data_IF_963197136570
#
_entry.id   IF_963197136570
#
_cell.length_a   1.000
_cell.length_b   1.000
_cell.length_c   1.000
_cell.angle_alpha   90.00
_cell.angle_beta   90.00
_cell.angle_gamma   90.00
#
_symmetry.space_group_name_H-M   'P 1'
#
loop_
_entity.id
_entity.type
_entity.pdbx_description
1 polymer ?
#
# COMPACT_ATOMS: atom_id res chain seq x y z
N UNK A 1 30.13 -8.63 -6.59
CA UNK A 1 29.77 -7.68 -5.46
C UNK A 1 29.08 -9.19 -4.66
N UNK A 2 29.20 -9.40 -3.40
CA UNK A 2 28.77 -10.46 -2.79
C UNK A 2 27.24 -9.94 -2.56
N UNK A 3 25.95 -11.16 -2.66
CA UNK A 3 24.30 -10.27 -2.34
C UNK A 3 24.68 -10.18 -0.85
N UNK A 4 24.21 -9.61 0.05
CA UNK A 4 23.37 -9.14 1.24
C UNK A 4 23.15 -10.38 1.35
N UNK A 5 23.03 -11.14 2.93
CA UNK A 5 22.36 -12.08 3.24
C UNK A 5 21.72 -11.64 4.38
N UNK A 6 20.22 -11.82 5.09
CA UNK A 6 19.63 -11.66 6.48
C UNK A 6 20.68 -12.89 7.44
N UNK A 7 20.67 -11.89 8.63
CA UNK A 7 21.24 -12.81 9.89
C UNK A 7 20.54 -13.00 10.45
N UNK A 8 19.46 -12.19 10.90
CA UNK A 8 18.28 -12.60 12.08
C UNK A 8 16.76 -11.50 11.43
N UNK A 9 15.85 -11.41 12.32
CA UNK A 9 14.84 -10.90 12.31
C UNK A 9 14.63 -10.65 13.42
N UNK A 10 14.23 -9.57 14.22
CA UNK A 10 14.19 -9.12 15.48
C UNK A 10 12.07 -8.44 15.80
N UNK A 11 11.82 -9.69 16.24
CA UNK A 11 10.25 -9.74 16.48
C UNK A 11 9.84 -8.15 17.27
N UNK A 12 8.83 -7.14 17.04
CA UNK A 12 8.22 -6.61 17.71
C UNK A 12 6.52 -6.03 17.57
N UNK A 13 5.91 -5.15 18.54
CA UNK A 13 4.93 -4.74 17.55
C UNK A 13 5.27 -3.30 17.22
N UNK A 14 4.25 -3.08 16.14
CA UNK A 14 4.03 -1.44 15.50
C UNK A 14 3.43 -0.92 16.09
N UNK A 15 3.57 0.75 16.15
CA UNK A 15 3.14 1.27 16.86
C UNK A 15 2.10 2.20 16.22
N UNK A 16 1.02 2.69 16.86
CA UNK A 16 0.15 3.65 16.10
C UNK A 16 0.81 4.87 14.92
N UNK A 17 1.59 5.06 16.04
CA UNK A 17 2.50 6.32 14.65
C UNK A 17 2.95 6.06 13.55
N UNK A 18 3.27 4.44 13.52
CA UNK A 18 4.31 3.76 12.55
C UNK A 18 3.77 3.43 11.61
N UNK A 19 2.47 2.52 11.47
CA UNK A 19 1.85 1.94 10.26
C UNK A 19 1.45 3.56 9.85
N UNK A 20 0.98 4.67 10.54
CA UNK A 20 0.67 5.63 9.57
C UNK A 20 1.55 6.27 8.99
N UNK A 21 2.93 6.23 9.52
CA UNK A 21 3.93 6.88 8.37
C UNK A 21 4.57 6.35 7.70
N UNK A 22 4.15 4.98 7.87
CA UNK A 22 4.51 4.26 6.82
C UNK A 22 3.66 3.38 5.55
N UNK A 23 1.68 4.21 5.71
CA UNK A 23 1.48 3.79 4.94
C UNK A 23 1.30 4.92 3.43
N UNK A 24 0.79 4.56 2.59
CA UNK A 24 1.14 4.96 1.32
C UNK A 24 -0.31 5.78 1.03
N UNK A 25 -1.58 5.65 1.91
CA UNK A 25 -2.32 6.61 1.38
C UNK A 25 -3.45 6.01 2.92
N UNK A 26 -4.77 6.99 3.18
CA UNK A 26 -5.68 6.45 3.83
C UNK A 26 -6.64 6.20 3.14
N UNK A 27 -7.03 4.89 3.51
CA UNK A 27 -7.94 4.06 3.09
C UNK A 27 -9.28 4.53 3.88
N UNK A 28 -10.44 5.82 3.20
CA UNK A 28 -11.86 6.08 4.15
C UNK A 28 -13.16 5.91 3.47
N UNK A 29 -13.22 4.50 2.02
CA UNK A 29 -14.44 4.09 1.65
C UNK A 29 -13.97 2.73 1.79
N UNK A 30 -14.90 1.78 1.51
CA UNK A 30 -15.16 0.50 0.99
C UNK A 30 -14.79 0.29 -0.29
N UNK A 31 -15.33 1.57 -0.93
CA UNK A 31 -15.68 1.02 -2.39
C UNK A 31 -14.03 0.96 -3.47
N UNK A 32 -14.78 0.70 -4.33
CA UNK A 32 -12.98 -0.01 -5.00
C UNK A 32 -12.89 0.67 -5.92
N UNK A 33 -13.74 0.55 -6.93
CA UNK A 33 -14.10 1.46 -8.96
C UNK A 33 -15.33 2.52 -8.64
N UNK A 34 -15.18 3.65 -9.43
CA UNK A 34 -16.30 4.04 -10.32
C UNK A 34 -17.18 3.39 -11.17
N UNK A 35 -18.21 4.19 -11.78
CA UNK A 35 -18.97 3.81 -12.82
C UNK A 35 -18.19 3.60 -13.68
N UNK A 36 -17.28 4.28 -14.14
CA UNK A 36 -16.33 4.01 -15.46
C UNK A 36 -15.49 3.48 -15.31
N UNK A 37 -15.46 2.28 -14.12
CA UNK A 37 -14.12 1.51 -13.92
C UNK A 37 -12.70 1.99 -13.69
N UNK A 38 -12.52 3.54 -12.87
CA UNK A 38 -11.78 3.70 -12.51
C UNK A 38 -11.33 3.80 -10.60
N UNK A 39 -10.34 3.23 -10.61
CA UNK A 39 -10.29 3.14 -8.82
C UNK A 39 -10.29 4.25 -8.31
N UNK A 40 -11.17 4.47 -6.93
CA UNK A 40 -11.04 5.60 -6.28
C UNK A 40 -10.08 6.06 -5.69
N UNK A 41 -10.29 7.32 -5.29
CA UNK A 41 -8.77 7.70 -4.78
C UNK A 41 -9.57 7.80 -3.33
N UNK A 42 -8.37 7.39 -2.20
CA UNK A 42 -8.58 6.91 -1.27
C UNK A 42 -10.06 6.09 -0.59
N UNK A 43 -10.18 5.13 -1.56
CA UNK A 43 -10.75 3.69 -1.36
C UNK A 43 -9.53 2.87 -1.33
N UNK A 44 -10.46 1.30 -1.57
CA UNK A 44 -9.80 0.51 -1.49
C UNK A 44 -8.72 -0.02 -2.64
N UNK A 45 -8.75 0.59 -4.20
CA UNK A 45 -8.13 0.16 -4.95
C UNK A 45 -7.23 1.74 -5.39
N UNK A 46 -6.90 2.69 -4.06
CA UNK A 46 -6.30 3.85 -4.16
C UNK A 46 -4.67 3.10 -5.17
N UNK A 47 -4.40 4.02 -6.16
CA UNK A 47 -3.19 3.75 -6.87
C UNK A 47 -1.89 4.11 -6.25
N UNK A 48 -1.65 4.77 -5.29
CA UNK A 48 -0.87 4.61 -4.49
C UNK A 48 -0.29 3.58 -3.29
N UNK A 49 -1.40 2.48 -3.86
CA UNK A 49 -0.76 1.18 -3.24
C UNK A 49 -0.37 -0.07 -3.83
N UNK A 50 -0.37 0.42 -5.52
CA UNK A 50 0.66 0.09 -6.18
C UNK A 50 -0.99 -0.47 -7.12
N UNK A 51 -0.68 -1.35 -8.12
CA UNK A 51 -1.13 -1.00 -9.72
C UNK A 51 -1.03 -2.03 -10.37
N UNK A 52 -2.17 -3.00 -10.61
CA UNK A 52 -2.24 -4.01 -11.46
C UNK A 52 -3.00 -4.27 -12.89
N UNK A 53 -3.29 -3.19 -13.26
CA UNK A 53 -3.71 -2.96 -14.81
C UNK A 53 -2.62 -2.69 -15.55
N UNK A 54 -2.38 -3.36 -16.72
CA UNK A 54 -0.96 -2.73 -17.49
C UNK A 54 -1.69 -1.66 -18.50
N UNK A 55 -1.26 -0.50 -17.44
CA UNK A 55 -1.62 1.13 -18.30
C UNK A 55 -1.68 2.10 -17.27
N UNK A 56 -2.02 1.94 -16.07
CA UNK A 56 -2.43 3.08 -14.94
C UNK A 56 -0.75 2.63 -14.62
N UNK A 57 -0.44 4.00 -14.36
CA UNK A 57 0.93 4.58 -13.78
C UNK A 57 0.86 5.27 -12.77
#
# INVERSE_FOLDING_TARGET
MIPKRIGKIDFALMGPKEFRQLSATKVITADTYDDDGFPIPMGLMDLHMGVIEPGLR
#
